data_IF_754789097681
#
_entry.id   IF_754789097681
#
_cell.length_a   1.000
_cell.length_b   1.000
_cell.length_c   1.000
_cell.angle_alpha   90.00
_cell.angle_beta   90.00
_cell.angle_gamma   90.00
#
_symmetry.space_group_name_H-M   'P 1'
#
loop_
_entity.id
_entity.type
_entity.pdbx_description
1 polymer ?
#
# COMPACT_ATOMS: atom_id res chain seq x y z
N UNK A 1 2.49 -20.05 22.12
CA UNK A 1 3.02 -18.67 21.64
C UNK A 1 4.69 -18.94 22.04
N UNK A 2 5.43 -19.24 21.13
CA UNK A 2 7.12 -19.23 20.94
C UNK A 2 7.17 -17.53 21.51
N UNK A 3 8.07 -17.49 22.26
CA UNK A 3 8.53 -16.05 22.87
C UNK A 3 8.60 -15.46 22.37
N UNK A 4 8.98 -14.11 21.83
CA UNK A 4 9.26 -13.59 20.91
C UNK A 4 10.53 -13.44 20.89
N UNK A 5 11.92 -13.28 20.23
CA UNK A 5 13.09 -13.37 20.41
C UNK A 5 13.48 -12.21 21.32
N UNK A 6 14.25 -12.14 22.32
CA UNK A 6 14.51 -10.78 22.73
C UNK A 6 14.92 -9.84 22.02
N UNK A 7 14.87 -8.22 22.78
CA UNK A 7 14.95 -7.38 21.46
C UNK A 7 16.88 -7.89 21.29
N UNK A 8 17.10 -7.82 20.40
CA UNK A 8 18.33 -7.74 19.69
C UNK A 8 18.77 -6.16 19.64
N UNK A 9 19.72 -5.84 20.45
CA UNK A 9 20.31 -4.11 20.55
C UNK A 9 20.85 -4.25 18.97
N UNK A 10 19.45 -2.88 18.72
CA UNK A 10 19.32 -2.06 17.53
C UNK A 10 20.46 -1.29 17.16
N UNK A 11 21.43 -1.14 16.73
CA UNK A 11 22.20 -0.20 16.19
C UNK A 11 21.50 0.87 15.58
N UNK A 12 21.05 2.10 15.88
CA UNK A 12 20.10 2.89 14.98
C UNK A 12 21.19 3.83 14.76
N UNK A 13 22.68 4.11 15.17
CA UNK A 13 23.49 4.91 14.27
C UNK A 13 23.78 4.61 12.52
N UNK A 14 23.35 3.73 12.32
CA UNK A 14 23.54 3.35 10.73
C UNK A 14 22.39 3.40 10.03
N UNK A 15 21.47 3.56 10.50
CA UNK A 15 19.86 3.46 9.93
C UNK A 15 19.67 4.94 9.34
N UNK A 16 18.87 5.27 7.82
CA UNK A 16 19.29 6.01 6.87
C UNK A 16 17.72 6.56 7.06
N UNK A 17 17.61 7.93 7.44
CA UNK A 17 16.42 8.66 7.30
C UNK A 17 16.00 9.31 6.67
N UNK A 18 14.21 9.29 5.76
CA UNK A 18 14.22 10.29 5.39
C UNK A 18 12.73 11.28 5.91
N UNK A 19 13.02 12.37 6.01
CA UNK A 19 11.94 13.30 6.60
C UNK A 19 11.63 14.46 6.20
N UNK A 20 9.77 14.03 5.45
CA UNK A 20 8.93 14.73 4.66
C UNK A 20 8.41 15.96 5.47
N UNK A 21 8.41 17.07 5.49
CA UNK A 21 7.77 17.46 6.82
C UNK A 21 8.10 19.11 6.02
N UNK A 22 6.85 19.85 5.90
CA UNK A 22 7.04 21.29 5.45
C UNK A 22 8.04 22.49 6.58
N UNK A 23 7.12 22.08 7.51
CA UNK A 23 7.55 23.15 9.05
C UNK A 23 8.88 22.75 9.38
N UNK A 24 9.77 23.54 8.71
CA UNK A 24 11.02 23.91 9.61
C UNK A 24 11.13 23.78 10.84
N UNK A 25 10.21 23.93 11.71
CA UNK A 25 10.29 23.86 13.28
C UNK A 25 9.98 22.45 13.90
N UNK A 26 9.44 21.80 12.55
CA UNK A 26 9.01 20.27 13.48
C UNK A 26 10.30 19.45 12.91
N UNK A 27 10.54 20.07 11.64
CA UNK A 27 11.93 19.27 11.20
C UNK A 27 12.31 18.92 12.23
N UNK A 28 13.16 20.16 12.43
CA UNK A 28 14.13 20.43 13.39
C UNK A 28 14.09 19.57 15.07
N UNK A 29 12.70 19.43 15.59
CA UNK A 29 12.55 18.41 16.35
C UNK A 29 12.65 17.24 15.81
N UNK A 30 12.17 17.05 14.86
CA UNK A 30 11.92 15.34 14.34
C UNK A 30 13.65 14.98 14.41
N UNK A 31 14.31 15.62 13.73
CA UNK A 31 16.04 15.76 13.79
C UNK A 31 16.75 16.00 15.24
N UNK A 32 15.96 16.37 15.81
CA UNK A 32 16.91 16.02 17.42
C UNK A 32 16.20 14.96 18.05
N UNK A 33 15.14 14.58 17.89
CA UNK A 33 14.78 13.11 18.47
C UNK A 33 15.74 12.19 17.62
N UNK A 34 15.85 11.83 16.14
CA UNK A 34 16.45 10.87 15.77
C UNK A 34 18.20 10.86 16.23
N UNK A 35 18.44 12.05 15.76
CA UNK A 35 20.14 12.37 16.55
C UNK A 35 20.04 11.58 18.30
N UNK A 36 18.97 12.05 18.86
CA UNK A 36 19.04 11.80 20.33
C UNK A 36 19.20 10.05 20.27
N UNK A 37 18.76 9.24 19.65
CA UNK A 37 18.80 7.77 19.52
C UNK A 37 20.20 7.10 18.62
N UNK A 38 20.54 8.09 18.12
CA UNK A 38 21.65 7.73 17.32
C UNK A 38 21.70 8.16 16.07
N UNK A 39 20.41 7.89 15.05
CA UNK A 39 19.95 8.20 13.81
C UNK A 39 20.53 9.49 13.04
N UNK A 40 22.05 9.36 12.64
CA UNK A 40 22.85 10.27 11.87
C UNK A 40 22.76 10.81 10.34
N UNK A 41 22.63 10.29 9.66
CA UNK A 41 22.02 9.45 8.49
C UNK A 41 20.24 10.30 8.24
N UNK A 42 20.09 11.82 7.93
CA UNK A 42 19.10 12.24 7.73
C UNK A 42 18.77 13.35 6.30
N UNK A 43 17.90 12.80 5.55
CA UNK A 43 17.56 13.38 4.00
C UNK A 43 16.24 14.02 4.91
N UNK A 44 16.60 15.65 4.31
CA UNK A 44 14.99 16.13 4.57
C UNK A 44 14.51 16.76 3.14
N UNK A 45 13.34 16.38 3.48
CA UNK A 45 12.32 16.67 2.25
C UNK A 45 10.89 17.82 2.39
N UNK A 46 11.34 19.29 2.05
CA UNK A 46 10.09 19.98 2.66
C UNK A 46 8.82 20.55 1.11
N UNK A 47 9.18 19.61 0.18
CA UNK A 47 7.99 20.12 -0.75
C UNK A 47 7.38 18.62 -1.12
N UNK A 48 6.55 18.46 -2.06
CA UNK A 48 5.89 17.31 -2.69
C UNK A 48 7.04 17.16 -2.90
N UNK A 49 7.66 17.55 -4.02
CA UNK A 49 8.32 16.67 -4.92
C UNK A 49 9.70 16.44 -4.50
N UNK A 50 9.94 16.76 -3.77
CA UNK A 50 11.51 16.58 -3.13
C UNK A 50 11.23 15.32 -2.01
N UNK A 51 9.88 14.87 -1.78
CA UNK A 51 9.74 13.86 -0.86
C UNK A 51 9.56 12.77 -1.51
N UNK A 52 8.42 12.84 -2.49
CA UNK A 52 8.36 11.65 -4.40
C UNK A 52 9.54 11.61 -4.44
N UNK A 53 10.39 12.95 -4.94
CA UNK A 53 11.96 12.21 -6.25
C UNK A 53 12.86 11.54 -4.64
N UNK A 54 12.95 11.72 -3.25
CA UNK A 54 13.76 11.28 -2.51
C UNK A 54 13.08 9.86 -1.97
N UNK A 55 12.04 9.59 -2.16
CA UNK A 55 11.34 7.85 -2.23
C UNK A 55 11.68 7.23 -3.28
N UNK A 56 11.63 7.85 -4.76
CA UNK A 56 12.17 7.55 -5.72
C UNK A 56 13.46 6.86 -5.63
N UNK A 57 14.03 7.64 -5.42
CA UNK A 57 15.90 7.40 -5.22
C UNK A 57 16.12 6.22 -3.97
N UNK A 58 15.32 5.94 -3.42
CA UNK A 58 15.19 5.08 -2.24
C UNK A 58 16.53 5.27 -0.99
N UNK A 59 16.58 3.79 -0.99
CA UNK A 59 18.06 4.12 0.34
C UNK A 59 17.81 4.22 1.77
N UNK A 60 16.50 4.66 2.48
CA UNK A 60 15.71 5.21 3.35
C UNK A 60 15.19 3.62 3.99
N UNK A 61 15.53 3.53 5.06
CA UNK A 61 15.01 3.22 5.95
C UNK A 61 13.88 3.15 6.98
N UNK A 62 13.92 4.38 7.31
CA UNK A 62 12.81 4.78 7.95
C UNK A 62 12.65 6.30 7.31
N UNK A 63 11.05 6.39 7.52
CA UNK A 63 10.24 7.48 6.90
C UNK A 63 9.45 8.34 7.43
N UNK A 64 9.58 9.27 8.14
CA UNK A 64 8.85 10.50 8.21
C UNK A 64 8.06 10.96 7.62
N UNK A 65 6.68 10.68 6.93
CA UNK A 65 6.10 11.78 6.15
C UNK A 65 4.79 12.35 6.70
N UNK A 66 4.60 13.80 6.14
CA UNK A 66 3.42 14.37 6.71
C UNK A 66 2.28 13.68 5.55
N UNK A 67 0.93 14.00 5.87
CA UNK A 67 0.11 13.53 5.30
C UNK A 67 0.28 14.47 4.44
N UNK A 68 0.14 15.82 4.70
CA UNK A 68 -0.48 17.38 3.59
C UNK A 68 1.19 17.75 3.81
N UNK A 69 1.54 17.81 2.24
CA UNK A 69 2.91 19.01 2.00
C UNK A 69 2.84 19.86 0.56
N UNK A 70 2.58 21.49 1.37
CA UNK A 70 1.70 21.75 -0.12
C UNK A 70 0.73 21.66 -0.26
N UNK A 71 -0.37 21.52 0.83
CA UNK A 71 -1.61 21.25 0.49
C UNK A 71 -1.51 20.20 -0.84
N UNK A 72 -0.84 19.28 -1.44
CA UNK A 72 -0.82 17.73 -1.65
C UNK A 72 -1.06 16.57 -1.03
N UNK A 73 -1.41 15.78 -1.05
CA UNK A 73 -1.78 14.55 -0.20
C UNK A 73 -0.99 13.67 -0.78
N UNK A 74 0.35 13.28 0.28
CA UNK A 74 1.19 12.39 0.48
C UNK A 74 0.92 10.85 1.00
N UNK A 75 -0.71 11.01 1.18
CA UNK A 75 -0.68 9.72 1.12
C UNK A 75 -0.89 8.86 -0.17
N UNK A 76 -0.57 9.12 -1.10
CA UNK A 76 0.04 9.04 -2.48
C UNK A 76 1.11 7.99 -2.70
N UNK A 77 2.53 8.97 -2.27
CA UNK A 77 3.48 8.44 -2.17
C UNK A 77 3.22 7.27 -1.29
N UNK A 78 2.88 7.27 -0.53
CA UNK A 78 2.39 5.88 0.83
C UNK A 78 2.19 4.75 -0.02
N UNK A 79 0.86 4.82 -0.65
CA UNK A 79 0.18 3.68 -1.29
C UNK A 79 1.01 3.69 -2.58
N UNK A 80 1.91 4.57 -3.50
CA UNK A 80 2.53 3.72 -3.97
C UNK A 80 4.14 2.67 -3.64
N UNK A 81 4.41 3.81 -2.19
CA UNK A 81 5.85 2.51 -1.91
C UNK A 81 4.96 1.64 -1.23
N UNK A 82 3.96 0.99 -1.11
CA UNK A 82 3.34 -0.28 -0.82
C UNK A 82 3.11 -0.56 -1.73
N UNK A 83 2.87 -0.42 -2.90
CA UNK A 83 2.55 -1.23 -4.01
C UNK A 83 3.58 -1.31 -4.98
N UNK A 84 4.43 -0.85 -4.63
CA UNK A 84 5.90 -1.09 -5.46
C UNK A 84 5.72 -0.66 -6.71
N UNK A 85 5.13 0.58 -7.04
CA UNK A 85 4.98 1.31 -8.14
C UNK A 85 6.54 2.42 -7.74
N UNK A 86 6.83 2.98 -6.64
CA UNK A 86 7.62 4.19 -6.17
C UNK A 86 8.83 3.43 -5.60
N UNK A 87 9.89 3.25 -5.21
CA UNK A 87 11.05 3.39 -4.65
C UNK A 87 11.28 1.97 -4.63
N UNK A 88 12.55 1.60 -3.85
CA UNK A 88 13.23 0.50 -4.41
C UNK A 88 13.11 -0.31 -2.94
N UNK A 89 12.27 0.13 -1.79
CA UNK A 89 12.07 -0.53 -0.81
C UNK A 89 10.22 -0.58 -0.35
N UNK A 90 9.74 -1.00 -0.97
CA UNK A 90 7.48 -1.14 -0.09
C UNK A 90 7.68 -0.98 1.18
N UNK A 91 8.81 -2.06 2.47
CA UNK A 91 9.02 -2.45 3.34
C UNK A 91 9.55 -1.26 4.22
N UNK A 92 9.66 0.18 3.62
CA UNK A 92 10.10 1.09 4.17
C UNK A 92 9.06 1.44 5.54
N UNK A 93 10.27 1.48 6.73
CA UNK A 93 9.82 1.70 7.95
C UNK A 93 8.78 3.20 7.97
N UNK A 94 7.55 3.33 8.10
CA UNK A 94 7.14 4.80 7.53
C UNK A 94 5.71 5.08 9.43
N UNK A 95 6.49 6.42 9.66
CA UNK A 95 5.38 6.99 10.61
C UNK A 95 4.73 8.29 9.84
N UNK A 96 3.80 8.08 9.65
CA UNK A 96 2.77 9.10 8.95
C UNK A 96 2.46 10.29 10.11
N UNK A 97 2.74 11.71 10.09
CA UNK A 97 2.47 12.81 10.50
C UNK A 97 0.77 13.14 10.29
N UNK A 98 -0.20 13.61 11.54
CA UNK A 98 -1.25 14.04 10.98
C UNK A 98 -1.24 15.29 11.65
N UNK A 99 -2.13 16.50 10.92
CA UNK A 99 -2.15 17.77 11.88
C UNK A 99 -3.75 17.82 12.32
N UNK A 100 -4.48 16.67 11.75
CA UNK A 100 -5.70 16.89 12.06
C UNK A 100 -6.50 15.54 12.19
N UNK A 101 -7.31 15.39 13.46
CA UNK A 101 -8.24 14.44 14.47
C UNK A 101 -9.55 14.05 13.47
N UNK A 102 -9.50 14.96 12.49
CA UNK A 102 -11.17 14.49 11.42
C UNK A 102 -10.80 12.90 11.10
N UNK A 103 -12.14 12.62 10.91
CA UNK A 103 -12.49 11.12 11.04
C UNK A 103 -11.88 10.99 9.37
N UNK A 104 -12.26 11.39 8.17
CA UNK A 104 -11.72 11.04 7.12
C UNK A 104 -10.06 11.33 7.02
N UNK A 105 -9.51 11.99 7.33
CA UNK A 105 -8.18 12.73 7.06
C UNK A 105 -7.35 11.26 8.06
N UNK A 106 -8.19 10.91 9.02
CA UNK A 106 -7.28 10.06 10.04
C UNK A 106 -7.88 8.78 9.26
N UNK A 107 -8.96 8.17 8.42
CA UNK A 107 -8.93 7.22 7.86
C UNK A 107 -8.05 7.42 6.12
N UNK A 108 -7.92 8.16 5.96
CA UNK A 108 -7.22 8.17 4.57
C UNK A 108 -5.38 7.97 4.32
N UNK A 109 -5.39 8.11 5.92
CA UNK A 109 -3.50 8.23 6.30
C UNK A 109 -3.71 6.89 6.95
N UNK A 110 -4.55 5.81 7.37
CA UNK A 110 -4.80 4.26 8.03
C UNK A 110 -4.42 4.12 6.55
N UNK A 111 -5.31 4.25 5.90
CA UNK A 111 -5.74 3.60 4.55
C UNK A 111 -4.97 3.39 3.60
N UNK A 112 -3.60 4.20 3.27
CA UNK A 112 -2.12 4.01 2.49
C UNK A 112 -1.28 3.46 3.00
N UNK A 113 -1.24 2.69 4.36
CA UNK A 113 -0.29 1.88 4.56
C UNK A 113 0.98 2.16 5.60
N UNK A 114 0.84 3.39 6.24
CA UNK A 114 2.20 3.41 7.26
C UNK A 114 2.28 2.66 8.29
N UNK A 115 3.44 2.43 8.93
CA UNK A 115 3.46 1.20 9.80
C UNK A 115 3.01 1.77 11.22
N UNK A 116 2.62 3.42 11.80
CA UNK A 116 2.51 4.49 12.76
C UNK A 116 1.71 5.51 12.86
N UNK A 117 1.24 5.86 12.96
CA UNK A 117 0.32 7.51 13.09
C UNK A 117 0.75 7.87 13.68
N UNK A 118 1.30 9.10 14.14
CA UNK A 118 1.61 10.30 14.73
C UNK A 118 0.88 12.14 14.60
N UNK A 119 -0.04 12.08 15.85
CA UNK A 119 -0.35 13.76 15.42
C UNK A 119 0.39 14.48 16.24
N UNK A 120 0.31 15.86 15.20
CA UNK A 120 1.15 17.09 15.46
C UNK A 120 -0.21 17.59 16.02
N UNK A 121 0.64 18.53 17.25
CA UNK A 121 1.93 19.03 18.31
C UNK A 121 2.59 17.18 18.68
N UNK A 122 3.70 16.87 18.50
CA UNK A 122 4.38 15.83 19.71
C UNK A 122 5.70 16.27 20.01
N UNK A 123 5.31 15.28 21.21
CA UNK A 123 7.03 15.80 21.64
C UNK A 123 8.07 14.66 20.76
N UNK A 124 9.14 15.14 20.89
CA UNK A 124 10.08 14.60 20.28
C UNK A 124 10.26 12.90 20.20
N UNK A 125 10.29 12.57 21.92
CA UNK A 125 10.33 11.63 22.35
C UNK A 125 9.21 10.73 22.07
N UNK A 126 7.99 10.86 21.61
CA UNK A 126 6.88 9.87 21.41
C UNK A 126 7.61 9.49 20.25
N UNK A 127 7.82 10.30 18.52
CA UNK A 127 8.47 9.66 17.86
C UNK A 127 9.35 8.56 17.85
N UNK A 128 10.21 8.69 18.81
CA UNK A 128 11.31 7.43 19.39
C UNK A 128 10.79 6.62 20.14
N UNK A 129 9.72 6.45 21.11
CA UNK A 129 9.07 5.05 21.72
C UNK A 129 7.85 4.56 20.54
N UNK A 130 7.73 5.12 19.28
CA UNK A 130 6.93 4.61 18.15
C UNK A 130 7.97 3.83 17.18
N UNK A 131 9.09 4.06 17.11
CA UNK A 131 10.25 3.74 16.43
C UNK A 131 10.49 2.48 17.03
N UNK A 132 10.89 2.49 18.62
CA UNK A 132 11.40 1.17 19.28
C UNK A 132 10.17 0.32 19.02
N UNK A 133 8.67 0.33 19.54
CA UNK A 133 8.25 -0.55 18.87
C UNK A 133 7.43 -0.65 17.45
N UNK A 134 7.79 -0.38 16.60
CA UNK A 134 8.51 -0.79 15.37
C UNK A 134 8.98 -1.58 14.90
N UNK A 135 10.39 -1.34 15.61
CA UNK A 135 11.77 -2.19 15.10
C UNK A 135 11.27 -3.56 16.11
N UNK A 136 10.95 -4.17 17.11
CA UNK A 136 10.40 -4.95 17.97
C UNK A 136 9.16 -5.75 17.48
N UNK A 137 8.56 -5.08 17.32
CA UNK A 137 7.39 -5.60 17.18
C UNK A 137 5.86 -5.19 15.50
N UNK A 138 6.93 -5.04 14.84
CA UNK A 138 6.06 -4.92 13.12
C UNK A 138 4.90 -5.42 12.75
N UNK A 139 3.83 -4.96 12.59
CA UNK A 139 2.70 -5.68 12.73
C UNK A 139 2.84 -6.43 11.11
N UNK A 140 2.54 -7.79 11.11
CA UNK A 140 2.21 -8.44 9.92
C UNK A 140 1.26 -7.73 8.55
N UNK A 141 1.88 -7.63 7.24
CA UNK A 141 0.95 -7.06 6.24
C UNK A 141 -0.49 -7.87 6.54
N UNK A 142 -1.27 -7.39 5.78
CA UNK A 142 -2.18 -7.86 5.22
C UNK A 142 -2.45 -7.65 3.42
N UNK A 143 -3.31 -8.16 2.63
CA UNK A 143 -3.09 -7.69 1.29
C UNK A 143 -4.79 -7.80 1.25
N UNK A 144 -5.42 -6.62 0.32
CA UNK A 144 -6.91 -6.59 0.16
C UNK A 144 -7.03 -5.88 -1.45
N UNK A 145 -8.14 -5.55 -1.43
CA UNK A 145 -8.78 -5.24 -2.88
C UNK A 145 -7.57 -3.46 -2.99
N UNK A 146 -8.07 -2.61 -2.26
CA UNK A 146 -7.25 -1.74 -1.95
C UNK A 146 -6.35 -1.38 -0.77
N UNK A 147 -6.04 -1.62 -0.08
CA UNK A 147 -4.75 -2.13 1.06
C UNK A 147 -3.48 -3.28 0.46
N UNK A 148 -2.70 -2.89 1.09
CA UNK A 148 -1.68 -3.00 1.58
C UNK A 148 -0.80 -2.45 2.41
N UNK A 149 -0.47 -3.26 3.79
CA UNK A 149 0.35 -2.83 4.39
C UNK A 149 -0.05 -3.45 5.68
N UNK A 150 0.09 -2.86 7.31
CA UNK A 150 0.17 -3.49 8.84
C UNK A 150 -1.24 -3.69 8.75
N UNK A 151 -1.26 -4.87 9.54
CA UNK A 151 -2.44 -5.75 9.79
C UNK A 151 -3.32 -4.39 10.84
N UNK A 152 -4.63 -3.86 10.55
CA UNK A 152 -4.90 -2.67 11.68
C UNK A 152 -5.96 -3.62 12.35
N UNK A 153 -6.37 -4.81 12.31
CA UNK A 153 -7.73 -5.52 12.79
C UNK A 153 -7.32 -6.20 14.58
N UNK A 154 -8.26 -5.26 15.45
CA UNK A 154 -7.86 -5.64 16.77
C UNK A 154 -8.47 -7.06 17.08
N UNK A 155 -9.30 -7.53 16.52
CA UNK A 155 -10.00 -9.06 16.00
C UNK A 155 -10.20 -9.79 14.90
N UNK A 156 -10.20 -11.11 14.89
CA UNK A 156 -10.91 -11.55 14.06
C UNK A 156 -12.15 -11.48 13.73
N UNK A 157 -12.79 -11.24 12.40
CA UNK A 157 -14.29 -10.81 12.34
C UNK A 157 -14.98 -12.01 12.31
N UNK A 158 -16.15 -12.31 13.15
CA UNK A 158 -16.90 -13.77 13.39
C UNK A 158 -17.12 -14.14 11.85
N UNK A 159 -17.25 -15.52 11.37
CA UNK A 159 -17.62 -16.14 10.59
C UNK A 159 -16.59 -15.78 8.80
N UNK A 160 -15.86 -14.68 9.11
CA UNK A 160 -15.13 -14.80 7.59
C UNK A 160 -13.41 -15.31 8.13
N UNK A 161 -13.03 -16.27 6.92
CA UNK A 161 -11.26 -16.16 6.75
C UNK A 161 -10.24 -15.38 7.15
N UNK A 162 -9.80 -15.03 8.31
CA UNK A 162 -8.49 -14.28 8.21
C UNK A 162 -8.04 -14.25 6.90
N UNK A 163 -7.74 -12.65 6.94
CA UNK A 163 -6.84 -12.06 5.76
C UNK A 163 -5.20 -13.18 6.09
N UNK A 164 -5.12 -13.49 4.72
CA UNK A 164 -3.30 -13.97 4.74
C UNK A 164 -2.63 -12.68 5.41
N UNK A 165 -1.72 -13.47 6.55
CA UNK A 165 -0.95 -12.07 6.62
C UNK A 165 0.57 -12.88 6.27
N UNK A 166 1.60 -11.65 5.99
CA UNK A 166 2.57 -11.17 5.53
C UNK A 166 3.48 -10.96 6.57
N UNK A 167 4.73 -12.25 7.06
CA UNK A 167 5.69 -11.37 7.57
C UNK A 167 6.42 -10.51 6.67
N UNK A 168 6.50 -9.16 6.78
CA UNK A 168 7.53 -8.66 6.04
C UNK A 168 8.98 -8.36 6.77
N UNK A 169 10.01 -7.96 6.21
CA UNK A 169 11.50 -7.74 6.30
C UNK A 169 11.37 -5.91 7.21
N UNK A 170 12.02 -6.12 8.21
CA UNK A 170 12.40 -4.88 9.07
C UNK A 170 13.66 -4.03 8.35
N UNK A 171 13.91 -2.81 7.41
CA UNK A 171 14.79 -2.88 7.43
C UNK A 171 16.18 -2.05 8.35
N UNK A 172 15.09 -1.10 8.70
CA UNK A 172 15.38 -0.45 10.43
C UNK A 172 16.17 -1.55 11.09
N UNK A 173 15.53 -2.98 11.57
CA UNK A 173 16.44 -3.71 12.60
C UNK A 173 17.06 -4.34 11.56
N UNK A 174 17.24 -4.64 10.30
CA UNK A 174 18.28 -5.62 9.22
C UNK A 174 19.06 -4.29 9.56
N UNK A 175 19.30 -3.42 9.11
CA UNK A 175 20.44 -2.37 9.31
C UNK A 175 21.22 -2.04 10.59
N UNK A 176 20.16 -2.25 12.04
CA UNK A 176 20.94 -1.52 12.85
C UNK A 176 21.48 -3.46 13.54
N UNK A 177 21.44 -4.87 12.99
CA UNK A 177 21.50 -5.80 13.20
C UNK A 177 22.61 -6.54 12.38
N UNK A 178 23.10 -5.56 11.67
CA UNK A 178 24.83 -5.55 10.80
C UNK A 178 23.24 -7.14 9.43
N UNK A 179 22.46 -7.22 9.04
CA UNK A 179 22.27 -7.93 8.26
C UNK A 179 22.94 -7.55 7.26
N UNK A 180 23.44 -8.89 6.03
CA UNK A 180 23.71 -8.74 5.10
C UNK A 180 22.87 -8.22 3.84
N UNK A 181 23.66 -7.46 3.07
CA UNK A 181 22.77 -6.52 2.14
C UNK A 181 21.84 -7.42 1.36
N UNK A 182 22.25 -8.52 0.58
CA UNK A 182 22.23 -9.25 -0.24
C UNK A 182 21.48 -10.53 0.66
N UNK A 183 21.09 -10.70 1.91
CA UNK A 183 20.16 -11.23 2.60
C UNK A 183 18.53 -10.46 2.83
N UNK A 184 18.93 -9.02 2.86
CA UNK A 184 17.82 -8.29 3.07
C UNK A 184 17.45 -8.45 2.01
N UNK A 185 17.92 -8.26 0.71
CA UNK A 185 17.18 -8.44 -0.83
C UNK A 185 16.89 -9.42 -0.83
N UNK A 186 16.90 -10.24 -0.39
CA UNK A 186 16.30 -11.80 -0.66
C UNK A 186 14.83 -11.86 0.05
N UNK A 187 15.07 -11.09 1.27
CA UNK A 187 13.65 -11.62 1.84
C UNK A 187 12.76 -10.49 1.22
N UNK A 188 13.34 -9.63 0.92
CA UNK A 188 12.48 -8.50 0.65
C UNK A 188 11.59 -8.64 -0.78
N UNK A 189 12.73 -9.46 -1.74
CA UNK A 189 12.14 -10.45 -2.73
C UNK A 189 10.89 -10.99 -2.50
N UNK A 190 11.48 -12.23 -1.82
CA UNK A 190 10.33 -13.30 -1.26
C UNK A 190 8.99 -12.43 -0.57
N UNK A 191 9.38 -11.30 -0.35
CA UNK A 191 7.53 -10.82 0.24
C UNK A 191 7.16 -10.28 -0.92
N UNK A 192 8.09 -9.65 -1.55
CA UNK A 192 6.99 -8.79 -3.11
C UNK A 192 6.48 -10.04 -3.72
N UNK A 193 7.29 -10.73 -3.72
CA UNK A 193 6.64 -11.78 -4.56
C UNK A 193 5.31 -12.72 -4.23
N UNK A 194 5.57 -12.72 -2.99
CA UNK A 194 4.25 -13.58 -2.29
C UNK A 194 2.77 -12.61 -1.80
N UNK A 195 3.30 -11.06 -1.55
CA UNK A 195 2.27 -10.18 -1.51
C UNK A 195 1.85 -10.15 -3.00
N UNK A 196 2.61 -10.07 -3.68
CA UNK A 196 1.84 -9.84 -5.26
C UNK A 196 1.23 -11.12 -5.76
N UNK A 197 1.24 -11.91 -5.50
CA UNK A 197 0.80 -12.65 -5.99
C UNK A 197 -0.76 -12.94 -5.01
N UNK A 198 -0.54 -12.51 -3.96
CA UNK A 198 -1.81 -12.42 -3.27
C UNK A 198 -2.90 -11.18 -3.80
N UNK A 199 -2.07 -10.34 -3.80
CA UNK A 199 -2.88 -9.19 -4.23
C UNK A 199 -3.13 -9.43 -6.04
N UNK A 200 -2.91 -10.46 -7.02
CA UNK A 200 -3.48 -10.75 -8.41
C UNK A 200 -4.95 -11.51 -7.89
N UNK A 201 -4.74 -12.18 -6.47
CA UNK A 201 -5.82 -13.26 -6.56
C UNK A 201 -7.12 -12.13 -5.88
N UNK A 202 -6.77 -11.39 -5.16
CA UNK A 202 -7.39 -10.22 -4.68
C UNK A 202 -8.06 -9.40 -5.53
N UNK A 203 -7.68 -8.74 -6.62
CA UNK A 203 -7.76 -7.81 -7.61
C UNK A 203 -8.30 -9.13 -8.64
N UNK A 204 -8.70 -10.23 -9.16
CA UNK A 204 -9.33 -11.39 -9.89
C UNK A 204 -10.73 -11.14 -9.14
N UNK A 205 -10.61 -11.27 -7.50
CA UNK A 205 -12.06 -11.60 -7.00
C UNK A 205 -12.69 -10.17 -6.77
N UNK A 206 -11.81 -8.99 -6.44
CA UNK A 206 -12.62 -8.10 -6.98
C UNK A 206 -13.44 -7.86 -8.70
N UNK A 207 -12.85 -8.06 -9.25
CA UNK A 207 -13.00 -7.96 -10.89
C UNK A 207 -14.42 -8.84 -10.98
N UNK A 208 -14.51 -9.76 -10.10
CA UNK A 208 -15.65 -10.91 -10.32
C UNK A 208 -17.08 -10.58 -9.52
N UNK A 209 -16.35 -10.35 -8.56
CA UNK A 209 -17.73 -9.13 -7.58
C UNK A 209 -17.94 -7.88 -8.73
N UNK A 210 -17.19 -7.00 -8.84
CA UNK A 210 -18.05 -5.88 -9.44
C UNK A 210 -18.45 -6.64 -11.22
N UNK A 211 -18.07 -7.04 -11.49
CA UNK A 211 -19.08 -7.76 -12.94
C UNK A 211 -20.27 -8.34 -12.38
N UNK A 212 -20.26 -9.20 -11.46
CA UNK A 212 -21.40 -9.62 -11.01
C UNK A 212 -23.00 -8.74 -10.47
N UNK A 213 -21.79 -7.90 -9.92
CA UNK A 213 -22.80 -6.48 -9.31
C UNK A 213 -23.04 -5.72 -10.50
N UNK A 214 -22.74 -5.72 -11.10
CA UNK A 214 -23.03 -5.50 -12.53
C UNK A 214 -23.96 -5.60 -13.28
N UNK A 215 -23.83 -7.22 -12.88
CA UNK A 215 -24.65 -8.00 -14.20
C UNK A 215 -26.28 -7.40 -12.98
N UNK A 216 -26.14 -8.20 -12.03
CA UNK A 216 -27.49 -8.26 -11.11
C UNK A 216 -28.19 -6.92 -11.20
N UNK A 217 -27.29 -5.33 -11.54
CA UNK A 217 -27.70 -4.21 -11.05
C UNK A 217 -28.86 -3.97 -13.40
N UNK A 218 -27.88 -4.76 -13.75
CA UNK A 218 -28.25 -4.85 -15.24
C UNK A 218 -29.73 -5.71 -15.16
N UNK A 219 -29.97 -6.57 -14.84
CA UNK A 219 -31.02 -7.65 -14.81
C UNK A 219 -32.35 -7.22 -13.91
N UNK A 220 -31.94 -6.24 -13.09
CA UNK A 220 -32.93 -5.17 -12.23
C UNK A 220 -33.71 -4.04 -13.03
N UNK A 221 -33.08 -3.64 -13.84
CA UNK A 221 -33.03 -2.76 -14.22
C UNK A 221 -32.74 -1.00 -13.35
N UNK A 222 -31.31 -1.71 -12.99
CA UNK A 222 -31.17 -0.93 -12.00
C UNK A 222 -29.97 0.30 -12.45
N UNK A 223 -29.73 0.23 -13.45
CA UNK A 223 -28.52 0.91 -13.72
C UNK A 223 -29.00 2.40 -13.89
N UNK A 224 -27.95 3.27 -14.18
CA UNK A 224 -28.01 4.81 -13.80
C UNK A 224 -26.56 4.73 -14.81
N UNK A 225 -26.68 5.75 -15.92
CA UNK A 225 -24.96 6.33 -16.48
C UNK A 225 -23.94 6.65 -15.24
N UNK A 226 -24.57 7.11 -14.30
CA UNK A 226 -23.48 7.83 -13.04
C UNK A 226 -22.71 6.19 -12.77
N UNK A 227 -23.70 5.46 -12.01
CA UNK A 227 -23.60 4.15 -11.66
C UNK A 227 -22.81 2.57 -12.30
N UNK A 228 -23.16 2.81 -13.70
CA UNK A 228 -22.55 2.38 -15.25
C UNK A 228 -20.69 2.70 -14.96
N UNK A 229 -20.67 4.08 -15.21
CA UNK A 229 -19.53 4.75 -15.00
C UNK A 229 -18.63 4.25 -14.02
N UNK A 230 -19.09 4.32 -12.67
CA UNK A 230 -18.47 4.65 -11.87
C UNK A 230 -17.88 2.11 -11.69
N UNK A 231 -19.01 1.46 -12.10
CA UNK A 231 -18.54 0.16 -12.05
C UNK A 231 -17.76 0.20 -13.26
N UNK A 232 -17.49 0.37 -14.19
CA UNK A 232 -16.34 0.45 -15.55
C UNK A 232 -15.33 1.08 -15.12
N UNK A 233 -15.57 2.23 -14.77
CA UNK A 233 -14.10 3.13 -14.11
C UNK A 233 -13.32 2.01 -13.18
N UNK A 234 -14.15 1.11 -12.13
CA UNK A 234 -13.28 0.71 -11.34
C UNK A 234 -12.86 -0.91 -11.85
N UNK A 235 -13.66 -1.62 -12.77
CA UNK A 235 -13.14 -2.52 -13.54
C UNK A 235 -12.02 -1.92 -14.54
N UNK A 236 -12.04 -1.24 -14.94
CA UNK A 236 -10.96 -0.97 -15.82
C UNK A 236 -9.54 -0.22 -14.91
N UNK A 237 -9.55 -0.10 -13.50
CA UNK A 237 -8.47 0.54 -12.71
C UNK A 237 -8.28 -0.78 -12.22
N UNK A 238 -8.93 -2.30 -11.56
CA UNK A 238 -8.56 -3.38 -11.04
C UNK A 238 -7.88 -4.15 -12.61
N UNK A 239 -8.19 -4.13 -13.76
CA UNK A 239 -7.93 -5.14 -14.40
C UNK A 239 -6.56 -4.55 -14.69
N UNK A 240 -6.80 -3.26 -15.18
CA UNK A 240 -5.16 -2.51 -15.50
C UNK A 240 -3.96 -2.95 -14.54
N UNK A 241 -4.48 -2.43 -13.25
CA UNK A 241 -3.55 -3.53 -12.31
C UNK A 241 -3.01 -5.01 -11.99
N UNK A 242 -3.64 -5.61 -12.26
CA UNK A 242 -3.87 -6.92 -12.01
C UNK A 242 -3.36 -7.16 -13.85
N UNK A 243 -3.28 -6.63 -14.84
CA UNK A 243 -2.76 -7.14 -15.86
C UNK A 243 -0.66 -6.66 -16.24
N UNK A 244 -0.50 -5.28 -15.10
CA UNK A 244 0.90 -4.92 -15.38
C UNK A 244 1.14 -6.26 -13.97
N UNK A 245 0.54 -6.96 -12.96
CA UNK A 245 0.90 -7.90 -11.70
C UNK A 245 1.20 -8.86 -12.59
N UNK A 246 0.49 -9.66 -13.35
CA UNK A 246 0.17 -10.36 -13.81
C UNK A 246 1.52 -10.62 -14.79
N UNK A 247 1.58 -9.74 -15.68
CA UNK A 247 2.87 -9.88 -16.47
C UNK A 247 4.64 -10.11 -15.56
N UNK A 248 4.59 -8.93 -14.51
CA UNK A 248 5.30 -8.80 -13.68
C UNK A 248 5.85 -9.35 -12.95
N UNK A 249 5.17 -10.23 -12.11
CA UNK A 249 5.40 -11.42 -11.14
C UNK A 249 5.09 -12.77 -11.39
N UNK A 250 4.45 -13.08 -12.54
CA UNK A 250 4.08 -14.30 -13.32
C UNK A 250 4.43 -14.86 -14.45
N UNK A 251 4.74 -13.78 -15.44
CA UNK A 251 5.40 -13.39 -16.55
C UNK A 251 4.27 -14.00 -17.74
N UNK A 252 2.93 -14.20 -17.36
CA UNK A 252 2.43 -15.00 -17.79
C UNK A 252 1.60 -13.39 -19.21
N UNK A 253 0.99 -14.26 -20.29
CA UNK A 253 0.43 -13.45 -21.34
C UNK A 253 -0.51 -12.50 -20.56
N UNK A 254 -1.38 -11.24 -21.21
CA UNK A 254 -2.06 -10.57 -20.43
C UNK A 254 -3.16 -9.95 -21.57
N UNK A 255 -3.30 -10.39 -22.55
CA UNK A 255 -4.11 -10.19 -23.69
C UNK A 255 -5.49 -10.05 -23.64
N UNK A 256 -6.30 -11.07 -22.65
CA UNK A 256 -7.45 -11.45 -22.24
C UNK A 256 -7.38 -10.20 -21.29
N UNK A 257 -7.03 -10.23 -20.32
CA UNK A 257 -7.08 -8.86 -19.48
C UNK A 257 -6.82 -7.59 -19.82
N UNK A 258 -6.06 -7.16 -21.08
CA UNK A 258 -6.12 -5.80 -21.61
C UNK A 258 -6.64 -6.00 -22.54
N UNK A 259 -7.70 -6.93 -22.95
CA UNK A 259 -8.56 -7.22 -23.83
C UNK A 259 -9.70 -6.50 -23.38
N UNK A 260 -9.91 -6.84 -22.09
CA UNK A 260 -11.11 -6.31 -21.08
C UNK A 260 -11.09 -4.85 -20.55
N UNK A 261 -9.88 -4.67 -20.50
CA UNK A 261 -9.49 -3.30 -19.88
C UNK A 261 -9.88 -2.44 -21.07
N UNK A 262 -9.95 -2.36 -22.33
CA UNK A 262 -10.04 -1.90 -23.49
C UNK A 262 -11.60 -1.84 -23.64
N UNK A 263 -12.03 -2.67 -23.28
CA UNK A 263 -13.56 -2.94 -23.65
C UNK A 263 -14.35 -2.11 -22.32
N UNK A 264 -13.81 -2.03 -20.89
CA UNK A 264 -14.59 -1.45 -20.27
C UNK A 264 -14.19 0.15 -20.59
N UNK A 265 -12.88 0.12 -20.79
CA UNK A 265 -12.66 1.87 -21.15
C UNK A 265 -13.67 2.05 -22.23
N UNK A 266 -13.77 1.17 -23.50
CA UNK A 266 -15.33 2.09 -24.17
C UNK A 266 -16.48 2.41 -23.76
N UNK A 267 -16.64 1.45 -23.17
CA UNK A 267 -18.32 1.38 -22.60
C UNK A 267 -18.61 2.51 -21.62
N UNK A 268 -17.19 2.54 -20.59
CA UNK A 268 -17.13 3.70 -19.46
C UNK A 268 -17.29 5.05 -20.37
N UNK A 269 -17.00 4.95 -21.92
CA UNK A 269 -17.28 6.67 -22.44
C UNK A 269 -18.23 7.24 -22.96
N UNK A 270 -19.44 5.85 -23.01
CA UNK A 270 -20.89 6.05 -23.59
C UNK A 270 -21.80 5.23 -22.45
N UNK A 271 -21.70 5.30 -21.02
CA UNK A 271 -22.29 4.62 -19.90
C UNK A 271 -23.63 4.61 -19.85
N UNK A 272 -24.66 5.46 -20.81
CA UNK A 272 -25.86 5.32 -21.50
C UNK A 272 -26.07 4.57 -22.68
N UNK A 273 -25.61 4.22 -22.96
CA UNK A 273 -25.17 3.42 -24.52
C UNK A 273 -25.29 1.87 -24.08
N UNK A 274 -24.59 1.47 -22.70
CA UNK A 274 -24.06 0.37 -22.64
C UNK A 274 -25.75 -0.84 -22.61
N UNK A 275 -25.35 -1.80 -23.19
CA UNK A 275 -26.66 -3.03 -23.04
C UNK A 275 -26.12 -4.00 -22.44
N UNK A 276 -27.48 -4.84 -21.99
CA UNK A 276 -27.00 -6.09 -21.50
C UNK A 276 -26.25 -7.09 -21.91
N UNK A 277 -26.20 -7.18 -23.54
CA UNK A 277 -25.51 -7.66 -24.39
C UNK A 277 -23.64 -7.39 -23.92
N UNK A 278 -23.28 -6.28 -23.70
CA UNK A 278 -22.34 -5.77 -23.08
C UNK A 278 -21.54 -6.17 -21.69
N UNK A 279 -22.35 -6.01 -20.91
CA UNK A 279 -22.39 -6.44 -19.58
C UNK A 279 -22.25 -8.03 -19.46
N UNK A 280 -22.81 -8.58 -20.56
CA UNK A 280 -22.41 -10.07 -20.38
C UNK A 280 -21.49 -10.57 -20.88
N UNK A 281 -20.92 -9.69 -22.06
CA UNK A 281 -19.15 -10.67 -22.45
C UNK A 281 -18.20 -9.91 -21.34
N UNK A 282 -18.44 -8.58 -21.17
CA UNK A 282 -17.46 -8.00 -19.88
C UNK A 282 -17.78 -9.16 -18.88
N UNK A 283 -18.63 -9.78 -18.20
CA UNK A 283 -19.06 -10.95 -17.29
C UNK A 283 -18.45 -12.31 -17.67
N UNK A 284 -18.08 -12.42 -18.85
CA UNK A 284 -17.91 -13.98 -19.03
C UNK A 284 -16.46 -13.67 -19.41
N UNK A 285 -15.97 -12.56 -19.89
CA UNK A 285 -14.49 -12.70 -19.87
C UNK A 285 -13.67 -12.81 -18.85
N UNK A 286 -14.15 -11.83 -17.43
CA UNK A 286 -13.90 -11.50 -16.03
C UNK A 286 -13.95 -12.90 -15.81
N UNK A 287 -14.95 -14.05 -15.68
CA UNK A 287 -15.12 -15.37 -15.48
C UNK A 287 -13.71 -16.39 -15.66
N UNK A 288 -13.56 -16.25 -17.28
CA UNK A 288 -12.36 -16.72 -18.05
C UNK A 288 -10.95 -16.22 -16.79
N UNK A 289 -10.63 -15.22 -16.31
CA UNK A 289 -9.68 -14.49 -15.92
C UNK A 289 -9.85 -15.19 -14.60
N UNK A 290 -11.12 -14.88 -13.81
CA UNK A 290 -10.64 -14.94 -12.37
C UNK A 290 -10.63 -16.57 -12.14
N UNK A 291 -10.95 -17.41 -12.94
CA UNK A 291 -10.80 -18.69 -12.91
C UNK A 291 -9.14 -19.00 -12.90
N UNK A 292 -8.96 -18.68 -13.69
CA UNK A 292 -7.44 -18.84 -13.53
C UNK A 292 -6.79 -18.12 -12.38
N UNK A 293 -6.52 -17.04 -12.01
CA UNK A 293 -6.07 -16.24 -10.61
C UNK A 293 -6.72 -15.94 -9.55
N UNK A 294 -8.10 -16.63 -8.67
CA UNK A 294 -8.49 -17.01 -7.83
C UNK A 294 -8.66 -18.11 -7.06
N UNK A 295 -8.26 -19.31 -8.36
CA UNK A 295 -8.22 -20.57 -7.65
C UNK A 295 -6.56 -21.24 -7.36
N UNK A 296 -5.53 -20.26 -7.18
CA UNK A 296 -3.75 -20.70 -6.86
C UNK A 296 -3.77 -19.69 -6.31
#
# INVERSE_FOLDING_TARGET
>A
MPLAPAPANVDLSKVKALVCEPSLPIRQGIRLALNNVGIREIMEASTFLAAHQACKEGDHDFLVLNQEIEANDSTFIMRELRSGSLGRDPFILTVMLLASREEPKVRSAIDCGPDDLLLIPFAPDQLMSRLRVLVERRKPFVVTHDYIGPDRRAAPRPGATSATQFQVPNPVRARGTNLPRDRYDRLKQDSIVAIGIERIKRLAATMDWECNALTVSAREGKMTPESTYRSLLKLEQVTTELSNRVAKQLGHATETIDGLTELCRRLKATPSNVIFSDIETVTQTSRRISGTYSSR
#
